data_IF_445415852589
#
_entry.id   IF_445415852589
#
_cell.length_a   1.000
_cell.length_b   1.000
_cell.length_c   1.000
_cell.angle_alpha   90.00
_cell.angle_beta   90.00
_cell.angle_gamma   90.00
#
_symmetry.space_group_name_H-M   'P 1'
#
loop_
_entity.id
_entity.type
_entity.pdbx_description
1 polymer ?
#
# COMPACT_ATOMS: atom_id res chain seq x y z
N UNK A 1 -35.82 25.14 33.83
CA UNK A 1 -34.27 24.91 33.70
C UNK A 1 -34.73 24.38 32.41
N UNK A 2 -33.96 25.32 31.57
CA UNK A 2 -33.23 25.23 30.08
C UNK A 2 -32.70 23.72 29.60
N UNK A 3 -33.20 23.04 28.59
CA UNK A 3 -32.69 21.61 28.66
C UNK A 3 -31.00 21.45 27.88
N UNK A 4 -30.29 22.90 28.00
CA UNK A 4 -28.73 22.85 28.24
C UNK A 4 -28.01 22.67 29.47
N UNK A 5 -28.88 22.33 30.47
CA UNK A 5 -28.16 22.58 31.99
C UNK A 5 -28.19 21.05 32.33
N UNK A 6 -28.45 20.00 31.45
CA UNK A 6 -28.55 18.26 32.06
C UNK A 6 -27.62 17.27 30.66
N UNK A 7 -26.65 18.43 29.84
CA UNK A 7 -25.48 17.76 29.12
C UNK A 7 -23.94 18.06 30.26
N UNK A 8 -23.91 17.11 31.08
CA UNK A 8 -22.68 17.02 31.67
C UNK A 8 -20.94 16.96 31.30
N UNK A 9 -21.11 18.66 31.21
CA UNK A 9 -19.69 19.41 30.30
C UNK A 9 -18.52 18.03 30.34
N UNK A 10 -18.32 17.20 31.09
CA UNK A 10 -17.26 16.51 30.85
C UNK A 10 -17.49 14.97 30.03
N UNK A 11 -18.88 14.93 30.03
CA UNK A 11 -19.52 13.80 29.31
C UNK A 11 -19.61 13.80 27.76
N UNK A 12 -19.75 14.99 27.47
CA UNK A 12 -20.11 15.50 26.06
C UNK A 12 -17.99 15.62 25.28
N UNK A 13 -17.51 16.06 26.32
CA UNK A 13 -15.82 16.21 25.98
C UNK A 13 -15.58 14.84 26.11
N UNK A 14 -15.66 13.49 26.89
CA UNK A 14 -14.89 12.37 26.53
C UNK A 14 -15.79 11.52 25.08
N UNK A 15 -17.42 12.02 25.06
CA UNK A 15 -17.67 11.40 23.69
C UNK A 15 -17.24 12.14 22.66
N UNK A 16 -16.74 13.46 22.45
CA UNK A 16 -16.37 13.60 21.38
C UNK A 16 -14.95 12.97 20.81
N UNK A 17 -14.38 12.84 22.28
CA UNK A 17 -12.70 12.59 22.15
C UNK A 17 -12.96 11.28 21.61
N UNK A 18 -13.83 10.08 22.43
CA UNK A 18 -13.93 8.87 21.64
C UNK A 18 -14.87 8.31 20.24
N UNK A 19 -15.05 9.17 20.13
CA UNK A 19 -15.50 9.36 18.42
C UNK A 19 -14.61 9.52 17.40
N UNK A 20 -13.67 10.84 17.43
CA UNK A 20 -12.16 11.47 16.59
C UNK A 20 -10.96 10.08 16.70
N UNK A 21 -11.45 9.17 18.18
CA UNK A 21 -10.50 7.76 18.13
C UNK A 21 -11.24 6.86 17.55
N UNK A 22 -12.12 6.72 16.96
CA UNK A 22 -12.99 5.62 16.40
C UNK A 22 -12.62 6.24 15.11
N UNK A 23 -13.22 7.01 14.70
CA UNK A 23 -12.82 7.74 13.47
C UNK A 23 -11.14 7.29 12.67
N UNK A 24 -10.14 7.69 13.81
CA UNK A 24 -8.72 7.35 13.77
C UNK A 24 -8.49 6.24 13.56
N UNK A 25 -8.83 5.08 14.46
CA UNK A 25 -8.75 3.60 14.23
C UNK A 25 -9.40 3.43 13.20
N UNK A 26 -10.32 3.48 12.63
CA UNK A 26 -11.13 3.01 11.32
C UNK A 26 -9.87 3.63 9.60
N UNK A 27 -9.16 4.83 9.96
CA UNK A 27 -8.69 5.41 8.84
C UNK A 27 -7.41 4.32 8.77
N UNK A 28 -6.55 4.13 10.40
CA UNK A 28 -5.76 2.94 9.99
C UNK A 28 -6.04 1.98 9.25
N UNK A 29 -7.07 1.14 10.20
CA UNK A 29 -7.51 -0.17 9.35
C UNK A 29 -7.65 -0.10 7.38
N UNK A 30 -8.33 0.70 7.51
CA UNK A 30 -8.60 1.20 5.88
C UNK A 30 -6.83 1.87 5.11
N UNK A 31 -6.24 2.28 5.49
CA UNK A 31 -4.92 2.37 5.06
C UNK A 31 -3.74 0.92 5.42
N UNK A 32 -4.17 0.59 6.52
CA UNK A 32 -3.66 -0.87 6.70
C UNK A 32 -4.13 -1.71 5.26
N UNK A 33 -4.84 -2.07 5.15
CA UNK A 33 -5.47 -2.73 4.28
C UNK A 33 -4.95 -2.55 2.76
N UNK A 34 -4.84 -0.99 2.50
CA UNK A 34 -4.01 -0.39 1.31
C UNK A 34 -2.76 -0.92 0.94
N UNK A 35 -1.92 -0.86 1.93
CA UNK A 35 -0.63 -1.25 1.86
C UNK A 35 -0.08 -2.41 1.74
N UNK A 36 -1.05 -3.33 2.49
CA UNK A 36 -1.00 -4.45 2.24
C UNK A 36 -0.99 -4.94 0.72
N UNK A 37 -1.93 -4.24 0.19
CA UNK A 37 -2.40 -4.29 -1.89
C UNK A 37 -0.76 -3.83 -2.06
N UNK A 38 -0.56 -3.22 -1.74
CA UNK A 38 0.27 -2.52 -2.65
C UNK A 38 1.92 -3.44 -2.02
N UNK A 39 2.01 -3.89 -1.26
CA UNK A 39 3.29 -4.55 -1.23
C UNK A 39 3.32 -5.90 -1.79
N UNK A 40 1.96 -6.36 -1.86
CA UNK A 40 1.92 -7.74 -2.81
C UNK A 40 2.04 -7.16 -4.24
N UNK A 41 1.86 -5.78 -4.46
CA UNK A 41 1.83 -5.14 -6.17
C UNK A 41 3.76 -4.65 -6.16
N UNK A 42 4.34 -4.61 -5.31
CA UNK A 42 6.24 -4.03 -5.53
C UNK A 42 6.81 -5.62 -5.62
N UNK A 43 6.24 -6.66 -4.87
CA UNK A 43 6.93 -7.91 -5.24
C UNK A 43 6.62 -9.05 -6.35
N UNK A 44 5.37 -8.75 -7.38
CA UNK A 44 5.10 -8.67 -8.43
C UNK A 44 5.61 -7.74 -9.51
N UNK A 45 5.96 -6.55 -9.28
CA UNK A 45 7.14 -5.92 -10.37
C UNK A 45 8.20 -6.19 -9.85
N UNK A 46 9.02 -6.65 -8.86
CA UNK A 46 10.35 -7.26 -8.63
C UNK A 46 10.08 -8.34 -9.65
N UNK A 47 9.61 -9.28 -9.26
CA UNK A 47 9.40 -10.61 -10.66
C UNK A 47 9.66 -10.40 -11.79
N UNK A 48 8.41 -9.44 -12.24
CA UNK A 48 8.46 -9.16 -13.80
C UNK A 48 9.91 -8.68 -14.35
N UNK A 49 10.61 -7.62 -13.36
CA UNK A 49 11.78 -7.32 -13.87
C UNK A 49 12.56 -7.89 -13.95
N UNK A 50 12.72 -9.07 -12.65
CA UNK A 50 14.04 -10.39 -12.61
C UNK A 50 13.44 -10.98 -13.91
N UNK A 51 12.46 -11.36 -14.55
CA UNK A 51 12.40 -11.92 -15.61
C UNK A 51 12.30 -11.16 -16.83
N UNK A 52 12.43 -9.67 -17.34
CA UNK A 52 13.01 -9.10 -18.02
C UNK A 52 14.58 -8.90 -18.37
N UNK A 53 15.05 -9.24 -17.51
CA UNK A 53 16.73 -8.87 -17.33
C UNK A 53 17.28 -10.24 -17.85
N UNK A 54 16.53 -11.29 -17.01
CA UNK A 54 17.05 -12.46 -18.08
C UNK A 54 16.78 -12.44 -19.02
N UNK A 55 15.61 -12.16 -19.98
CA UNK A 55 15.28 -12.07 -21.01
C UNK A 55 16.00 -11.45 -22.02
N UNK A 56 16.15 -10.20 -21.19
CA UNK A 56 17.50 -9.39 -21.84
C UNK A 56 19.05 -9.82 -22.07
N UNK A 57 19.06 -10.45 -21.51
CA UNK A 57 20.32 -11.24 -21.54
C UNK A 57 20.42 -12.76 -22.32
N UNK A 58 19.48 -13.26 -22.54
CA UNK A 58 19.02 -14.76 -23.16
C UNK A 58 18.96 -14.47 -24.73
N UNK A 59 18.83 -12.46 -25.08
CA UNK A 59 18.38 -11.82 -26.19
C UNK A 59 19.95 -11.74 -27.02
N UNK A 60 20.64 -11.16 -26.05
CA UNK A 60 22.01 -10.74 -26.14
C UNK A 60 22.87 -11.65 -26.25
N UNK A 61 22.76 -12.81 -25.71
CA UNK A 61 23.45 -13.97 -25.99
C UNK A 61 23.44 -14.14 -27.26
N UNK A 62 21.93 -14.71 -27.40
CA UNK A 62 21.88 -14.97 -29.24
C UNK A 62 22.06 -13.98 -30.19
N UNK A 63 22.15 -13.00 -29.88
CA UNK A 63 22.67 -11.83 -30.81
C UNK A 63 23.87 -12.25 -31.11
N UNK A 64 24.74 -12.64 -30.15
CA UNK A 64 26.30 -12.64 -30.26
C UNK A 64 26.50 -13.57 -31.00
N UNK A 65 26.21 -15.28 -30.61
CA UNK A 65 25.74 -16.28 -31.34
C UNK A 65 25.58 -16.31 -32.37
N UNK A 66 24.50 -15.07 -33.06
CA UNK A 66 24.76 -15.21 -34.85
C UNK A 66 25.41 -14.32 -35.53
N UNK A 67 26.27 -13.28 -34.51
CA UNK A 67 27.10 -12.49 -35.05
C UNK A 67 28.46 -13.53 -35.75
N UNK A 68 28.78 -14.09 -34.50
CA UNK A 68 30.17 -15.06 -34.61
C UNK A 68 29.69 -16.41 -35.62
N UNK A 69 28.55 -16.43 -36.37
CA UNK A 69 28.14 -17.50 -37.13
C UNK A 69 28.42 -16.82 -38.74
N UNK A 70 27.87 -15.72 -38.72
CA UNK A 70 28.39 -15.40 -40.04
C UNK A 70 29.60 -14.81 -40.14
N UNK A 71 30.81 -14.86 -39.44
CA UNK A 71 32.21 -14.82 -39.69
C UNK A 71 33.18 -16.08 -40.13
#
# INVERSE_FOLDING_TARGET
MSPEEKVCKYCGVSYLILHEFKAMEEKVKAMEKEMKFYQGSVEREKSLQEMLQSLSQDFEQYRIDNESKME
#
